data_IF_234274525967
#
_entry.id   IF_234274525967
#
_cell.length_a   1.000
_cell.length_b   1.000
_cell.length_c   1.000
_cell.angle_alpha   90.00
_cell.angle_beta   90.00
_cell.angle_gamma   90.00
#
_symmetry.space_group_name_H-M   'P 1'
#
loop_
_entity.id
_entity.type
_entity.pdbx_description
1 polymer ?
#
# COMPACT_ATOMS: atom_id res chain seq x y z
N UNK A 1 -15.03 15.16 -6.11
CA UNK A 1 -15.20 14.36 -6.52
C UNK A 1 -15.09 13.94 -7.57
N UNK A 2 -14.30 13.27 -7.45
CA UNK A 2 -14.70 13.33 -8.67
C UNK A 2 -14.37 12.16 -9.17
N UNK A 3 -14.07 11.48 -7.87
CA UNK A 3 -13.31 9.71 -8.20
C UNK A 3 -14.09 9.24 -9.68
N UNK A 4 -15.26 9.20 -9.09
CA UNK A 4 -16.44 8.38 -9.93
C UNK A 4 -16.40 9.15 -11.27
N UNK A 5 -16.37 10.59 -11.38
CA UNK A 5 -16.19 10.98 -13.02
C UNK A 5 -15.15 10.39 -13.83
N UNK A 6 -13.78 10.59 -13.43
CA UNK A 6 -13.26 9.54 -13.96
C UNK A 6 -13.10 7.52 -14.31
N UNK A 7 -13.63 7.41 -15.00
CA UNK A 7 -13.87 6.43 -15.56
C UNK A 7 -12.83 5.45 -15.31
N UNK A 8 -11.66 5.60 -14.88
CA UNK A 8 -10.52 5.32 -15.44
C UNK A 8 -9.97 4.68 -13.29
N UNK A 9 -10.39 5.60 -12.52
CA UNK A 9 -9.95 6.03 -11.47
C UNK A 9 -10.70 4.02 -10.75
N UNK A 10 -9.45 3.29 -10.24
CA UNK A 10 -9.97 2.14 -9.22
C UNK A 10 -10.13 0.95 -10.60
N UNK A 11 -9.59 1.29 -11.53
CA UNK A 11 -10.13 0.26 -12.39
C UNK A 11 -8.23 -0.34 -12.88
N UNK A 12 -8.74 -1.97 -12.92
CA UNK A 12 -7.37 -2.76 -12.61
C UNK A 12 -7.09 -2.49 -14.40
N UNK A 13 -5.52 -2.57 -14.40
CA UNK A 13 -5.24 -2.50 -15.71
C UNK A 13 -5.41 -3.69 -16.36
N UNK A 14 -4.86 -4.02 -17.77
CA UNK A 14 -5.33 -5.02 -19.06
C UNK A 14 -4.78 -6.65 -17.97
N UNK A 15 -3.68 -6.40 -17.30
CA UNK A 15 -3.01 -7.37 -17.30
C UNK A 15 -3.64 -8.30 -15.87
N UNK A 16 -4.93 -8.04 -15.17
CA UNK A 16 -6.02 -8.54 -14.14
C UNK A 16 -7.03 -8.74 -15.17
N UNK A 17 -7.51 -9.81 -14.75
CA UNK A 17 -8.87 -10.31 -15.27
C UNK A 17 -9.84 -9.72 -14.58
N UNK A 18 -9.55 -9.89 -13.32
CA UNK A 18 -10.72 -9.53 -12.02
C UNK A 18 -9.91 -9.77 -10.98
N UNK A 19 -10.37 -8.71 -9.73
CA UNK A 19 -10.00 -8.70 -8.29
C UNK A 19 -8.97 -9.78 -7.97
N UNK A 20 -9.79 -11.32 -7.84
CA UNK A 20 -8.95 -12.45 -7.63
C UNK A 20 -7.56 -12.46 -8.08
N UNK A 21 -7.43 -12.23 -9.39
CA UNK A 21 -5.98 -12.16 -10.15
C UNK A 21 -4.89 -11.62 -9.43
N UNK A 22 -5.89 -9.88 -9.45
CA UNK A 22 -4.96 -8.95 -8.78
C UNK A 22 -4.63 -9.62 -7.03
N UNK A 23 -5.36 -9.70 -6.00
CA UNK A 23 -5.12 -10.55 -5.04
C UNK A 23 -4.04 -11.36 -5.35
N UNK A 24 -4.48 -12.77 -6.17
CA UNK A 24 -3.62 -13.64 -5.92
C UNK A 24 -1.83 -13.14 -6.27
N UNK A 25 -2.00 -11.98 -7.17
CA UNK A 25 -0.41 -11.22 -7.41
C UNK A 25 0.02 -10.95 -6.17
N UNK A 26 -0.35 -10.27 -5.59
CA UNK A 26 -0.32 -9.60 -4.42
C UNK A 26 0.38 -10.44 -3.17
N UNK A 27 -0.33 -11.85 -3.17
CA UNK A 27 0.12 -12.61 -2.44
C UNK A 27 1.17 -12.92 -2.79
N UNK A 28 1.63 -13.27 -3.63
CA UNK A 28 3.42 -13.45 -4.30
C UNK A 28 4.34 -12.50 -3.91
N UNK A 29 3.98 -11.37 -3.41
CA UNK A 29 4.59 -10.44 -2.69
C UNK A 29 5.57 -10.72 -1.62
N UNK A 30 4.04 -11.75 -0.75
CA UNK A 30 4.29 -11.74 0.74
C UNK A 30 5.53 -13.04 0.80
N UNK A 31 6.11 -13.16 1.93
CA UNK A 31 7.01 -14.21 2.58
C UNK A 31 6.49 -15.10 3.19
N UNK A 32 6.51 -16.94 3.54
CA UNK A 32 6.57 -17.01 4.83
C UNK A 32 7.08 -16.31 5.92
N UNK A 33 6.52 -16.54 6.59
CA UNK A 33 6.83 -15.68 8.13
C UNK A 33 6.90 -14.10 8.06
N UNK A 34 6.65 -13.18 6.91
CA UNK A 34 6.09 -12.08 7.08
C UNK A 34 5.41 -11.63 8.42
N UNK A 35 5.62 -10.68 8.81
CA UNK A 35 4.19 -9.88 9.96
C UNK A 35 3.21 -9.14 9.13
N UNK A 36 2.47 -8.68 9.89
CA UNK A 36 1.09 -8.23 9.17
C UNK A 36 1.89 -7.02 8.71
N UNK A 37 2.62 -6.02 9.52
CA UNK A 37 3.22 -4.90 9.09
C UNK A 37 4.35 -5.04 7.73
N UNK A 38 4.88 -5.95 7.83
CA UNK A 38 6.01 -6.07 6.35
C UNK A 38 4.73 -6.44 5.20
N UNK A 39 3.76 -7.88 5.60
CA UNK A 39 2.36 -7.47 4.15
C UNK A 39 2.32 -6.80 3.80
N UNK A 40 1.39 -5.40 5.11
CA UNK A 40 1.21 -4.13 4.77
C UNK A 40 1.96 -3.33 3.78
N UNK A 41 3.61 -3.16 4.08
CA UNK A 41 4.53 -2.19 3.59
C UNK A 41 4.63 -2.86 2.29
N UNK A 42 4.73 -4.38 2.18
CA UNK A 42 4.80 -4.96 0.85
C UNK A 42 3.25 -4.41 -0.30
N UNK A 43 2.13 -4.64 0.47
CA UNK A 43 1.28 -4.16 -0.29
C UNK A 43 1.08 -2.64 -0.93
N UNK A 44 1.35 -1.56 0.40
CA UNK A 44 1.87 -0.48 -0.30
C UNK A 44 2.81 -0.47 -1.71
N UNK A 45 4.07 -0.98 -1.51
CA UNK A 45 5.01 -0.66 -2.24
C UNK A 45 4.59 -0.98 -3.72
N UNK A 46 3.47 -2.16 -3.59
CA UNK A 46 3.09 -2.83 -4.52
C UNK A 46 2.20 -1.84 -5.56
N UNK A 47 1.53 -1.76 -4.60
CA UNK A 47 0.42 -0.90 -5.43
C UNK A 47 0.92 0.88 -5.84
N UNK A 48 1.55 0.99 -5.30
CA UNK A 48 2.13 2.53 -5.30
C UNK A 48 3.56 2.15 -6.79
N UNK A 49 3.98 1.43 -6.71
CA UNK A 49 5.62 1.02 -7.67
C UNK A 49 4.95 0.70 -8.91
N UNK A 50 3.95 -0.43 -8.76
CA UNK A 50 4.16 -0.89 -10.05
C UNK A 50 2.38 -0.73 -10.87
N UNK A 51 1.76 -0.09 -10.06
CA UNK A 51 0.39 0.98 -10.69
C UNK A 51 -0.57 -0.33 -11.41
N UNK A 52 -0.82 -1.26 -10.55
CA UNK A 52 -2.34 -2.32 -11.05
C UNK A 52 -3.15 -1.80 -11.26
N UNK A 53 -3.65 0.01 -11.26
CA UNK A 53 -5.05 0.41 -11.52
C UNK A 53 -4.60 1.46 -12.52
N UNK A 54 -5.33 1.56 -13.42
CA UNK A 54 -4.93 2.57 -14.80
C UNK A 54 -4.83 3.66 -13.74
N UNK A 55 -5.64 4.33 -12.75
CA UNK A 55 -5.75 5.49 -12.43
C UNK A 55 -5.72 5.34 -10.77
N UNK A 56 -4.94 6.68 -9.91
CA UNK A 56 -5.22 6.35 -8.72
C UNK A 56 -4.30 5.30 -7.95
N UNK A 57 -3.48 5.29 -8.47
CA UNK A 57 -2.75 4.27 -7.33
C UNK A 57 -1.89 4.77 -6.23
N UNK A 58 -1.61 5.98 -5.92
CA UNK A 58 -1.46 6.26 -4.94
C UNK A 58 -2.57 6.63 -3.72
N UNK A 59 -3.75 6.89 -4.07
CA UNK A 59 -4.20 7.10 -3.01
C UNK A 59 -5.27 5.79 -3.04
N UNK A 60 -5.16 5.02 -3.98
CA UNK A 60 -5.47 3.37 -3.66
C UNK A 60 -4.47 2.49 -2.68
N UNK A 61 -3.17 3.08 -2.82
CA UNK A 61 -2.39 2.13 -2.15
C UNK A 61 -2.79 2.63 -0.79
N UNK A 62 -2.53 3.97 -0.32
CA UNK A 62 -2.75 4.64 1.00
C UNK A 62 -4.41 3.87 1.39
N UNK A 63 -5.02 3.61 0.53
CA UNK A 63 -6.35 2.82 1.40
C UNK A 63 -5.83 2.03 1.64
N UNK A 64 -5.88 1.12 0.62
CA UNK A 64 -5.44 -0.24 1.10
C UNK A 64 -4.90 -0.77 2.56
N UNK A 65 -3.37 -0.33 2.42
CA UNK A 65 -3.03 -0.12 3.85
C UNK A 65 -3.44 0.29 4.62
N UNK A 66 -4.18 1.41 5.27
CA UNK A 66 -4.90 1.86 6.22
C UNK A 66 -5.71 0.93 6.56
N UNK A 67 -6.75 0.21 5.56
CA UNK A 67 -7.58 -0.82 5.54
C UNK A 67 -7.11 -2.38 5.90
N UNK A 68 -6.10 -3.07 5.11
CA UNK A 68 -5.55 -3.96 6.00
C UNK A 68 -4.50 -4.13 6.94
N UNK A 69 -4.55 -2.80 7.88
CA UNK A 69 -3.67 -3.05 9.08
C UNK A 69 -5.15 -2.65 9.62
N UNK A 70 -6.00 -2.28 9.70
CA UNK A 70 -7.07 -2.03 10.35
C UNK A 70 -8.13 -3.42 10.28
N UNK A 71 -7.99 -4.29 9.26
CA UNK A 71 -8.47 -5.54 9.50
C UNK A 71 -7.89 -6.76 10.34
N UNK A 72 -6.45 -6.41 10.15
CA UNK A 72 -5.92 -7.20 11.11
C UNK A 72 -5.70 -6.39 12.35
N UNK A 73 -5.86 -5.73 13.09
CA UNK A 73 -6.31 -5.48 14.37
C UNK A 73 -4.87 -3.97 15.04
N UNK A 74 -4.28 -3.47 13.71
CA UNK A 74 -3.19 -2.70 13.92
C UNK A 74 -3.63 -1.09 13.62
N UNK A 75 -4.18 -0.58 14.68
CA UNK A 75 -4.69 0.81 14.51
C UNK A 75 -3.45 1.71 13.92
N UNK A 76 -3.55 2.89 13.26
CA UNK A 76 -2.35 3.58 13.71
C UNK A 76 -2.24 4.81 14.49
N UNK A 77 -3.52 5.10 15.16
CA UNK A 77 -3.58 6.01 16.01
C UNK A 77 -4.19 5.29 17.75
N UNK A 78 -3.25 5.39 18.63
CA UNK A 78 -3.66 4.39 19.73
C UNK A 78 -3.61 5.78 20.96
N UNK A 79 -4.11 5.97 21.94
CA UNK A 79 -4.15 6.93 23.04
C UNK A 79 -3.80 8.29 22.58
N UNK A 80 -4.16 8.34 21.49
CA UNK A 80 -4.50 9.95 21.01
C UNK A 80 -2.84 9.78 20.23
N UNK A 81 -1.79 9.13 19.76
CA UNK A 81 -0.76 9.16 19.20
C UNK A 81 -0.96 8.69 18.11
N UNK A 82 -0.66 8.93 16.65
CA UNK A 82 -0.46 8.59 15.30
C UNK A 82 0.60 7.67 14.96
N UNK A 83 0.88 6.42 14.77
CA UNK A 83 1.96 5.64 14.09
C UNK A 83 2.20 6.49 13.17
N UNK A 84 1.70 6.46 12.21
CA UNK A 84 1.84 7.07 10.95
C UNK A 84 0.83 8.36 10.83
N UNK A 85 1.72 9.47 10.62
CA UNK A 85 -0.13 10.21 10.49
C UNK A 85 -0.30 10.84 8.86
N UNK A 86 -1.17 11.70 8.45
CA UNK A 86 -1.74 11.41 7.21
C UNK A 86 -1.10 11.76 6.53
N UNK A 87 0.04 12.86 7.17
CA UNK A 87 1.36 13.63 5.90
C UNK A 87 2.07 12.69 6.01
N UNK A 88 2.32 11.90 6.91
CA UNK A 88 3.54 10.36 6.64
C UNK A 88 3.36 10.17 5.98
N UNK A 89 2.22 9.33 5.22
CA UNK A 89 1.35 8.65 4.99
C UNK A 89 1.92 8.99 3.46
N UNK A 90 1.18 10.04 3.26
CA UNK A 90 1.63 11.29 2.06
C UNK A 90 3.13 11.10 1.37
N UNK A 91 3.99 11.12 2.44
CA UNK A 91 5.04 11.62 2.18
C UNK A 91 6.25 9.73 1.75
N UNK A 92 5.71 9.01 2.53
CA UNK A 92 5.69 7.66 2.00
C UNK A 92 5.38 7.37 0.76
N UNK A 93 3.97 7.60 0.31
CA UNK A 93 3.68 7.24 -0.89
C UNK A 93 4.73 8.00 -1.73
N UNK A 94 5.02 9.16 -1.79
CA UNK A 94 5.67 9.46 -2.77
C UNK A 94 7.07 9.23 -2.75
N UNK A 95 7.33 9.17 -1.87
CA UNK A 95 8.90 8.40 -1.86
C UNK A 95 8.78 7.29 -2.30
N UNK A 96 8.07 6.17 -2.28
CA UNK A 96 7.92 4.88 -3.06
C UNK A 96 8.06 5.15 -4.43
N UNK A 97 6.97 6.40 -4.79
CA UNK A 97 6.66 6.61 -5.97
C UNK A 97 7.71 6.98 -7.01
N UNK A 98 9.23 7.75 -6.39
CA UNK A 98 10.03 8.25 -6.75
C UNK A 98 11.16 7.20 -6.80
N UNK A 99 11.13 6.20 -6.05
CA UNK A 99 12.68 5.67 -5.62
C UNK A 99 12.57 4.38 -6.74
N UNK A 100 13.61 3.92 -6.99
CA UNK A 100 14.29 3.18 -7.89
C UNK A 100 14.02 1.73 -6.96
N UNK A 101 13.91 0.81 -7.94
CA UNK A 101 13.03 -1.03 -7.57
C UNK A 101 14.68 -1.06 -6.59
N UNK A 102 15.39 -1.12 -7.08
CA UNK A 102 16.46 -1.61 -5.87
C UNK A 102 16.54 -0.72 -4.49
N UNK A 103 15.61 -0.06 -4.13
CA UNK A 103 15.58 0.62 -2.99
C UNK A 103 14.56 -0.18 -1.92
N UNK A 104 13.65 -0.97 -2.60
CA UNK A 104 12.32 -1.68 -2.40
C UNK A 104 12.38 -2.55 -0.86
N UNK A 105 13.07 -2.81 -0.42
CA UNK A 105 13.63 -3.62 0.57
C UNK A 105 14.22 -2.35 1.66
N UNK A 106 14.78 -1.57 1.82
CA UNK A 106 14.81 -0.86 2.49
C UNK A 106 13.69 0.45 2.51
N UNK A 107 12.61 0.87 1.73
CA UNK A 107 11.28 1.19 1.92
C UNK A 107 10.54 0.45 2.67
N UNK A 108 10.61 -1.01 2.55
CA UNK A 108 9.46 -1.71 3.19
C UNK A 108 9.87 -1.52 4.69
N UNK A 109 11.23 -1.81 4.99
CA UNK A 109 11.68 -2.23 6.41
C UNK A 109 11.54 -0.81 7.11
N UNK A 110 11.61 0.29 5.80
CA UNK A 110 11.21 1.50 6.87
C UNK A 110 9.78 1.38 7.47
N UNK A 111 9.30 1.53 6.42
CA UNK A 111 7.73 1.23 7.05
C UNK A 111 7.26 0.34 7.86
N UNK A 112 7.76 -1.12 8.05
CA UNK A 112 7.79 -1.99 9.21
C UNK A 112 8.11 -1.15 10.49
N UNK A 113 9.23 -0.55 10.57
CA UNK A 113 10.11 -0.07 11.68
C UNK A 113 9.10 0.90 12.10
N UNK A 114 8.54 1.99 11.29
CA UNK A 114 7.68 2.89 11.19
C UNK A 114 5.81 2.32 12.56
N UNK A 115 5.42 1.19 12.00
CA UNK A 115 4.36 0.57 12.28
C UNK A 115 4.85 -0.39 14.23
N UNK A 116 6.10 -0.74 13.95
CA UNK A 116 6.45 -1.64 14.71
C UNK A 116 6.78 -0.79 15.96
N UNK A 117 7.23 0.28 16.04
CA UNK A 117 7.44 1.47 17.38
C UNK A 117 6.41 1.76 18.04
#
# INVERSE_FOLDING_TARGET
EKMGEDGNFGVLGAEYSDFEEFAKRIRYEYEEGDSVSKKAAKLLYFVVKNEPFIKGNQQIGGLLFVVYLALNQIQLSSMGETKISDQALTALVLLISESVRTEKELLVNLICKLLDN
#
